data_IF_183140916112
#
_entry.id   IF_183140916112
#
_cell.length_a   1.000
_cell.length_b   1.000
_cell.length_c   1.000
_cell.angle_alpha   90.00
_cell.angle_beta   90.00
_cell.angle_gamma   90.00
#
_symmetry.space_group_name_H-M   'P 1'
#
loop_
_entity.id
_entity.type
_entity.pdbx_description
1 polymer ?
#
# COMPACT_ATOMS: atom_id res chain seq x y z
N UNK A 1 -6.70 10.62 -18.32
CA UNK A 1 -5.35 11.18 -18.97
C UNK A 1 -5.19 9.78 -20.60
N UNK A 2 -5.38 10.79 -21.61
CA UNK A 2 -4.91 9.71 -22.39
C UNK A 2 -3.37 9.74 -23.03
N UNK A 3 -2.68 8.93 -24.11
CA UNK A 3 -1.74 8.44 -24.60
C UNK A 3 -1.48 9.54 -25.05
N UNK A 4 -0.32 10.87 -24.18
CA UNK A 4 0.20 11.88 -25.07
C UNK A 4 1.49 12.26 -24.64
N UNK A 5 2.41 12.91 -25.34
CA UNK A 5 3.78 13.28 -24.78
C UNK A 5 3.98 13.87 -24.13
N UNK A 6 5.01 13.32 -22.74
CA UNK A 6 5.05 13.78 -21.95
C UNK A 6 5.15 15.75 -21.43
N UNK A 7 5.49 16.38 -22.61
CA UNK A 7 5.27 17.69 -22.30
C UNK A 7 4.43 18.22 -22.46
N UNK A 8 2.81 17.47 -23.09
CA UNK A 8 1.79 17.84 -22.78
C UNK A 8 0.81 17.81 -21.55
N UNK A 9 1.49 17.09 -20.80
CA UNK A 9 1.00 16.61 -19.31
C UNK A 9 0.41 18.27 -18.80
N UNK A 10 -0.42 18.29 -18.21
CA UNK A 10 -0.41 19.71 -17.38
C UNK A 10 -0.86 19.59 -15.83
N UNK A 11 -1.12 20.18 -15.30
CA UNK A 11 -1.82 20.32 -13.44
C UNK A 11 -3.35 19.78 -13.57
N UNK A 12 -3.87 20.45 -15.01
CA UNK A 12 -5.62 19.67 -14.99
C UNK A 12 -5.33 17.83 -14.73
N UNK A 13 -3.90 17.68 -15.30
CA UNK A 13 -4.29 15.87 -15.59
C UNK A 13 -3.44 15.19 -14.70
N UNK A 14 -3.14 16.43 -13.56
CA UNK A 14 -2.36 15.13 -12.37
C UNK A 14 -3.79 15.43 -11.22
N UNK A 15 -4.79 16.56 -11.82
CA UNK A 15 -6.03 16.61 -10.46
C UNK A 15 -7.02 15.24 -10.90
N UNK A 16 -7.70 15.57 -12.40
CA UNK A 16 -8.45 14.27 -12.90
C UNK A 16 -7.91 12.99 -12.68
N UNK A 17 -6.16 12.75 -12.44
CA UNK A 17 -5.29 11.45 -12.17
C UNK A 17 -5.85 11.21 -10.40
N UNK A 18 -6.07 12.19 -9.83
CA UNK A 18 -6.06 12.18 -8.33
C UNK A 18 -7.97 11.64 -8.37
N UNK A 19 -8.50 12.66 -8.64
CA UNK A 19 -10.16 12.34 -8.60
C UNK A 19 -10.48 10.99 -9.40
N UNK A 20 -9.78 10.89 -9.53
CA UNK A 20 -9.82 9.77 -10.57
C UNK A 20 -9.44 7.94 -9.82
N UNK A 21 -8.56 8.58 -8.99
CA UNK A 21 -8.07 7.35 -8.04
C UNK A 21 -9.05 7.45 -6.83
N UNK A 22 -9.45 8.69 -6.36
CA UNK A 22 -10.19 8.67 -5.67
C UNK A 22 -12.02 8.23 -5.43
N UNK A 23 -12.04 8.17 -6.94
CA UNK A 23 -13.58 7.63 -7.15
C UNK A 23 -13.79 6.66 -7.79
N UNK A 24 -12.27 5.68 -7.24
CA UNK A 24 -12.43 4.16 -7.89
C UNK A 24 -12.03 3.64 -6.33
N UNK A 25 -12.40 4.81 -4.81
CA UNK A 25 -12.05 4.28 -3.37
C UNK A 25 -11.01 3.57 -2.87
N UNK A 26 -9.99 4.40 -3.55
CA UNK A 26 -8.41 3.84 -2.65
C UNK A 26 -8.73 5.23 -1.86
N UNK A 27 -7.51 4.52 -0.49
CA UNK A 27 -7.01 5.24 0.12
C UNK A 27 -5.91 6.58 0.06
N UNK A 28 -6.40 7.18 1.07
CA UNK A 28 -4.97 8.25 0.98
C UNK A 28 -4.00 7.73 0.21
N UNK A 29 -3.52 6.55 1.39
CA UNK A 29 -1.69 6.21 1.41
C UNK A 29 -1.98 5.08 -0.01
N UNK A 30 -2.59 4.80 -0.86
CA UNK A 30 -2.54 4.10 -1.84
C UNK A 30 -2.71 5.39 -3.16
N UNK A 31 -3.62 6.25 -2.76
CA UNK A 31 -3.56 7.43 -3.83
C UNK A 31 -1.85 8.02 -3.44
N UNK A 32 -1.37 8.38 -2.41
CA UNK A 32 0.14 8.80 -2.12
C UNK A 32 1.30 7.80 -3.39
N UNK A 33 0.90 6.62 -2.70
CA UNK A 33 2.17 5.70 -3.24
C UNK A 33 1.76 5.43 -5.00
N UNK A 34 0.42 5.75 -5.64
CA UNK A 34 0.28 5.86 -7.31
C UNK A 34 1.05 7.04 -7.14
N UNK A 35 0.77 8.39 -6.61
CA UNK A 35 1.32 9.62 -6.77
C UNK A 35 3.47 9.30 -6.92
N UNK A 36 3.77 8.60 -6.03
CA UNK A 36 5.35 8.30 -5.78
C UNK A 36 5.75 7.76 -6.85
N UNK A 37 5.13 6.43 -7.59
CA UNK A 37 5.28 5.73 -8.88
C UNK A 37 5.43 6.74 -9.92
N UNK A 38 4.47 7.61 -10.41
CA UNK A 38 3.97 8.53 -11.51
C UNK A 38 4.93 9.34 -11.46
N UNK A 39 5.45 9.98 -10.29
CA UNK A 39 6.09 11.06 -10.17
C UNK A 39 8.11 10.26 -10.29
N UNK A 40 7.97 9.44 -9.86
CA UNK A 40 9.70 9.03 -10.22
C UNK A 40 9.73 8.92 -11.93
N UNK A 41 8.85 7.98 -12.31
CA UNK A 41 8.80 7.99 -13.67
C UNK A 41 9.36 9.08 -14.53
N UNK A 42 8.17 10.22 -14.39
CA UNK A 42 8.31 11.33 -14.59
C UNK A 42 9.68 11.95 -14.61
N UNK A 43 10.16 12.16 -13.62
CA UNK A 43 11.11 12.64 -12.80
C UNK A 43 12.80 12.14 -13.99
N UNK A 44 12.36 11.19 -13.65
CA UNK A 44 13.80 10.30 -14.32
C UNK A 44 13.44 10.52 -15.83
N UNK A 45 12.62 10.25 -17.26
CA UNK A 45 11.91 10.75 -17.92
C UNK A 45 13.04 12.47 -18.39
N UNK A 46 12.51 13.07 -17.47
CA UNK A 46 12.72 14.50 -17.38
C UNK A 46 14.45 15.10 -17.25
N UNK A 47 15.10 14.05 -16.89
CA UNK A 47 16.38 14.16 -16.11
C UNK A 47 17.22 13.56 -17.77
N UNK A 48 16.75 11.89 -17.72
CA UNK A 48 17.06 11.59 -19.04
C UNK A 48 17.18 12.64 -20.56
N UNK A 49 16.28 13.19 -20.52
CA UNK A 49 15.76 13.76 -21.77
C UNK A 49 16.26 15.16 -21.53
N UNK A 50 16.65 15.81 -20.92
CA UNK A 50 16.94 17.24 -20.44
C UNK A 50 15.74 17.89 -20.38
N UNK A 51 15.31 17.34 -20.05
CA UNK A 51 13.87 18.94 -20.60
C UNK A 51 12.87 19.42 -19.30
N UNK A 52 13.35 20.85 -20.25
CA UNK A 52 13.17 22.11 -19.43
C UNK A 52 11.50 22.17 -18.91
N UNK A 53 11.05 21.66 -18.24
CA UNK A 53 9.94 21.58 -17.20
C UNK A 53 10.08 20.65 -16.20
N UNK A 54 8.76 21.74 -15.61
CA UNK A 54 8.53 20.98 -14.17
C UNK A 54 7.19 20.09 -14.36
N UNK A 55 7.43 18.94 -13.53
CA UNK A 55 6.69 17.86 -12.83
C UNK A 55 5.29 18.32 -12.62
N UNK A 56 4.23 18.12 -13.71
CA UNK A 56 2.62 18.70 -12.91
C UNK A 56 2.41 17.89 -11.89
N UNK A 57 2.62 16.38 -11.99
CA UNK A 57 1.99 15.70 -10.43
C UNK A 57 2.99 16.05 -9.59
N UNK A 58 3.63 16.63 -9.00
CA UNK A 58 4.07 17.23 -8.04
C UNK A 58 3.67 18.08 -7.20
N UNK A 59 3.14 17.86 -5.49
CA UNK A 59 2.49 18.60 -4.90
C UNK A 59 1.14 18.68 -5.18
N UNK A 60 0.54 17.57 -5.70
CA UNK A 60 -1.15 17.22 -5.81
C UNK A 60 -1.66 17.30 -4.54
N UNK A 61 -2.39 18.26 -3.67
CA UNK A 61 -2.92 17.38 -2.83
C UNK A 61 -4.39 16.34 -2.52
N UNK A 62 -4.26 15.97 -2.02
CA UNK A 62 -5.26 14.68 -1.25
C UNK A 62 -5.05 14.60 0.09
N UNK A 63 -6.36 14.07 0.36
CA UNK A 63 -6.56 13.19 1.85
C UNK A 63 -5.77 12.39 2.31
N UNK A 64 -4.53 12.54 3.13
CA UNK A 64 -3.62 11.03 2.75
C UNK A 64 -4.52 10.15 3.71
N UNK A 65 -5.63 10.38 5.10
CA UNK A 65 -6.26 9.31 5.49
C UNK A 65 -7.27 9.01 5.40
N UNK A 66 -7.96 9.11 3.92
CA UNK A 66 -9.01 8.86 3.51
C UNK A 66 -9.32 7.76 3.49
N UNK A 67 -10.23 7.10 3.73
CA UNK A 67 -10.13 5.14 3.84
C UNK A 67 -9.53 4.82 4.46
N UNK A 68 -8.77 5.42 5.39
CA UNK A 68 -7.56 4.61 6.30
C UNK A 68 -8.41 4.06 8.00
N UNK A 69 -8.76 2.58 7.98
CA UNK A 69 -9.08 1.56 8.60
C UNK A 69 -7.98 1.51 9.83
N UNK A 70 -8.49 2.39 11.08
CA UNK A 70 -7.44 2.02 12.13
C UNK A 70 -8.10 0.89 12.79
N UNK A 71 -7.03 -0.29 12.36
CA UNK A 71 -6.96 -1.59 13.14
C UNK A 71 -6.99 -1.51 15.03
N UNK A 72 -7.81 -2.04 14.93
CA UNK A 72 -7.54 -2.29 16.25
C UNK A 72 -6.85 -3.77 16.69
N UNK A 73 -5.82 -3.58 18.11
CA UNK A 73 -5.45 -4.27 18.64
C UNK A 73 -6.35 -5.66 18.80
N UNK A 74 -6.02 -7.15 19.08
CA UNK A 74 -6.64 -8.55 19.47
C UNK A 74 -6.86 -8.44 20.38
N UNK A 75 -7.77 -8.65 21.09
CA UNK A 75 -7.96 -8.34 22.89
C UNK A 75 -6.99 -9.36 23.34
N UNK A 76 -6.22 -9.37 24.21
CA UNK A 76 -5.51 -10.44 24.85
C UNK A 76 -5.93 -11.70 24.99
N UNK A 77 -7.15 -11.54 25.59
CA UNK A 77 -8.25 -12.61 25.99
C UNK A 77 -8.74 -13.63 24.70
N UNK A 78 -9.05 -13.21 23.58
CA UNK A 78 -9.21 -13.46 22.42
C UNK A 78 -7.83 -14.55 21.71
N UNK A 79 -6.43 -13.91 22.21
CA UNK A 79 -5.79 -14.36 21.67
C UNK A 79 -4.82 -15.13 22.74
N UNK A 80 -5.59 -15.56 24.15
CA UNK A 80 -5.51 -16.94 25.19
C UNK A 80 -6.52 -17.81 24.58
N UNK A 81 -7.52 -17.54 24.11
CA UNK A 81 -8.20 -18.24 23.48
C UNK A 81 -8.12 -18.94 21.86
N UNK A 82 -7.50 -18.24 21.51
CA UNK A 82 -6.56 -18.93 20.32
C UNK A 82 -5.25 -19.93 20.35
N UNK A 83 -4.87 -19.29 21.42
CA UNK A 83 -3.50 -20.12 21.83
C UNK A 83 -3.79 -21.69 22.76
N UNK A 84 -5.07 -21.34 23.30
CA UNK A 84 -5.43 -22.83 24.48
C UNK A 84 -6.26 -23.73 23.21
N UNK A 85 -7.02 -23.36 22.23
CA UNK A 85 -7.05 -24.10 20.87
C UNK A 85 -6.07 -24.19 20.05
N UNK A 86 -4.79 -23.96 20.12
CA UNK A 86 -3.67 -24.36 19.41
C UNK A 86 -2.96 -25.60 20.04
N UNK A 87 -2.99 -25.57 20.85
CA UNK A 87 -2.53 -26.86 22.02
C UNK A 87 -3.08 -27.47 21.78
N UNK A 88 -4.84 -27.60 21.90
CA UNK A 88 -5.52 -28.96 21.80
C UNK A 88 -5.81 -29.73 20.71
N UNK A 89 -5.36 -29.22 19.45
CA UNK A 89 -5.76 -29.22 17.88
C UNK A 89 -4.81 -29.69 17.08
N UNK A 90 -3.74 -29.71 17.70
CA UNK A 90 -2.10 -30.25 17.06
C UNK A 90 -2.09 -30.53 15.84
N UNK A 91 -2.35 -29.46 14.99
CA UNK A 91 -2.48 -29.14 13.60
C UNK A 91 -1.44 -28.40 12.91
N UNK A 92 -0.47 -28.84 11.68
CA UNK A 92 0.07 -27.79 11.29
C UNK A 92 -0.34 -26.36 11.05
N UNK A 93 -1.63 -26.33 10.84
CA UNK A 93 -1.77 -25.11 10.44
C UNK A 93 -2.21 -23.92 12.24
N UNK A 94 -2.17 -25.10 12.79
CA UNK A 94 -2.67 -24.48 14.84
C UNK A 94 -1.32 -24.17 15.17
N UNK A 95 0.03 -24.70 14.04
CA UNK A 95 1.22 -24.35 15.16
C UNK A 95 1.95 -22.98 14.52
N UNK A 96 1.37 -23.17 13.21
CA UNK A 96 1.57 -21.92 12.01
C UNK A 96 1.21 -20.61 12.64
N UNK A 97 -0.25 -20.72 13.13
CA UNK A 97 -0.82 -19.45 13.57
C UNK A 97 0.12 -19.31 15.04
N UNK A 98 -0.22 -20.01 16.12
CA UNK A 98 1.25 -20.28 17.39
C UNK A 98 2.67 -19.20 16.98
N UNK A 99 3.35 -19.84 16.00
CA UNK A 99 4.66 -18.75 15.59
C UNK A 99 4.09 -17.89 15.22
N UNK A 100 3.30 -17.65 14.52
CA UNK A 100 2.83 -16.05 13.72
C UNK A 100 2.99 -15.17 14.78
N UNK A 101 1.60 -15.87 15.84
CA UNK A 101 1.64 -15.08 16.78
C UNK A 101 2.97 -14.86 17.74
N UNK A 102 3.61 -15.46 18.28
CA UNK A 102 4.90 -15.03 18.95
C UNK A 102 5.69 -14.60 18.21
N UNK A 103 5.92 -14.56 17.25
CA UNK A 103 7.21 -13.95 16.51
C UNK A 103 6.91 -12.72 15.75
N UNK A 104 5.73 -12.58 15.36
CA UNK A 104 4.96 -11.57 14.50
C UNK A 104 5.22 -11.59 13.63
N UNK A 105 6.32 -12.57 12.59
CA UNK A 105 6.40 -12.76 11.49
C UNK A 105 5.47 -12.61 10.37
N UNK A 106 5.74 -12.63 8.90
CA UNK A 106 4.88 -13.05 7.79
C UNK A 106 4.24 -13.79 7.89
N UNK A 107 2.93 -14.51 7.04
CA UNK A 107 2.45 -15.68 7.16
C UNK A 107 3.18 -16.59 6.28
N UNK A 108 3.64 -15.78 5.24
CA UNK A 108 4.31 -16.40 4.42
C UNK A 108 6.03 -17.00 4.65
N UNK A 109 6.39 -16.19 5.47
CA UNK A 109 7.74 -16.39 6.48
C UNK A 109 7.46 -17.38 7.39
N UNK A 110 6.47 -17.67 8.00
CA UNK A 110 6.75 -19.02 8.75
C UNK A 110 5.96 -20.16 7.81
N UNK A 111 5.57 -19.89 6.50
CA UNK A 111 4.94 -21.28 5.87
C UNK A 111 5.86 -21.15 5.31
N UNK A 112 7.09 -20.77 4.97
CA UNK A 112 8.54 -20.92 4.32
C UNK A 112 9.29 -21.69 5.13
N UNK A 113 9.45 -21.84 6.50
CA UNK A 113 10.26 -22.82 7.64
C UNK A 113 10.20 -23.96 7.22
N UNK A 114 8.36 -24.14 6.46
CA UNK A 114 7.96 -25.95 7.17
C UNK A 114 8.59 -26.67 6.17
N UNK A 115 9.58 -26.20 4.84
CA UNK A 115 9.72 -27.35 3.55
C UNK A 115 11.53 -27.10 4.22
#
# INVERSE_FOLDING_TARGET
CGNKPLSEYTRNDALQFRDWLVARGLTGSSVTRNFSYLKAVINFALSEYALDMRNPFIGVYHDRNAGVLVRKPIPLDAIRVVQSECLAIDADMRWLIALVSDTGMRLAEGAGLLK
#
